data_IF_772079067603
#
_entry.id   IF_772079067603
#
_cell.length_a   1.000
_cell.length_b   1.000
_cell.length_c   1.000
_cell.angle_alpha   90.00
_cell.angle_beta   90.00
_cell.angle_gamma   90.00
#
_symmetry.space_group_name_H-M   'P 1'
#
loop_
_entity.id
_entity.type
_entity.pdbx_description
1 polymer ?
#
# COMPACT_ATOMS: atom_id res chain seq x y z
N UNK A 1 17.18 5.38 24.74
CA UNK A 1 16.92 5.79 23.28
C UNK A 1 16.09 5.11 22.56
N UNK A 2 14.70 5.02 22.58
CA UNK A 2 13.45 3.95 22.82
C UNK A 2 13.82 3.92 21.10
N UNK A 3 14.54 2.93 20.17
CA UNK A 3 14.26 3.08 18.33
C UNK A 3 13.12 2.56 18.47
N UNK A 4 12.10 3.18 17.58
CA UNK A 4 10.88 2.78 16.82
C UNK A 4 10.78 1.38 16.32
N UNK A 5 10.45 0.41 16.58
CA UNK A 5 10.58 -0.74 16.05
C UNK A 5 9.72 -1.51 15.06
N UNK A 6 8.94 0.07 14.19
CA UNK A 6 8.13 0.17 13.43
C UNK A 6 9.52 0.70 11.54
N UNK A 7 10.83 1.50 11.93
CA UNK A 7 11.53 1.81 10.68
C UNK A 7 11.95 0.51 10.02
N UNK A 8 12.17 -0.51 10.32
CA UNK A 8 13.00 -1.44 8.98
C UNK A 8 11.53 -1.82 8.14
N UNK A 9 10.56 -2.18 8.21
CA UNK A 9 9.70 -2.51 7.17
C UNK A 9 8.89 -1.05 6.62
N UNK A 10 8.62 -0.31 6.91
CA UNK A 10 7.89 1.00 6.35
C UNK A 10 9.49 1.55 5.42
N UNK A 11 10.31 1.25 5.57
CA UNK A 11 11.55 1.82 5.10
C UNK A 11 11.57 0.98 3.52
N UNK A 12 11.65 0.18 4.24
CA UNK A 12 11.86 -1.35 3.45
C UNK A 12 10.60 -1.27 2.26
N UNK A 13 9.58 -1.17 2.76
CA UNK A 13 8.61 -0.99 1.78
C UNK A 13 8.21 0.57 0.81
N UNK A 14 9.11 1.54 1.18
CA UNK A 14 8.78 2.94 0.87
C UNK A 14 10.31 3.19 -0.31
N UNK A 15 11.32 2.38 -0.34
CA UNK A 15 12.44 1.87 -0.78
C UNK A 15 11.94 1.41 -2.35
N UNK A 16 11.13 0.44 -2.15
CA UNK A 16 10.41 -0.47 -3.52
C UNK A 16 9.24 0.83 -4.33
N UNK A 17 9.15 1.71 -3.87
CA UNK A 17 7.94 2.85 -4.49
C UNK A 17 8.83 3.88 -5.57
N UNK A 18 8.49 3.95 -6.24
CA UNK A 18 9.17 4.51 -7.92
C UNK A 18 8.67 5.86 -7.35
N UNK A 19 10.15 6.37 -6.93
CA UNK A 19 10.28 7.50 -6.87
C UNK A 19 10.21 8.86 -7.72
N UNK A 20 10.13 8.50 -9.30
CA UNK A 20 10.21 9.24 -10.32
C UNK A 20 8.61 8.60 -11.47
N UNK A 21 7.79 9.51 -12.22
CA UNK A 21 6.85 8.90 -12.87
C UNK A 21 6.07 10.23 -12.48
N UNK A 22 4.30 10.62 -13.07
CA UNK A 22 4.08 11.34 -13.07
C UNK A 22 2.55 10.46 -12.60
N UNK A 23 2.43 9.16 -12.59
CA UNK A 23 1.18 8.57 -11.33
C UNK A 23 1.09 8.63 -10.37
N UNK A 24 0.22 7.94 -9.58
CA UNK A 24 0.24 8.33 -8.21
C UNK A 24 0.63 7.24 -7.60
N UNK A 25 1.32 7.02 -6.41
CA UNK A 25 1.76 6.57 -4.75
C UNK A 25 0.46 6.58 -4.00
N UNK A 26 -0.26 5.56 -3.46
CA UNK A 26 -1.44 5.10 -3.02
C UNK A 26 -1.25 4.52 -1.91
N UNK A 27 -1.03 5.16 -0.58
CA UNK A 27 -0.89 4.11 0.45
C UNK A 27 -2.08 3.70 1.06
N UNK A 28 -2.87 2.84 1.47
CA UNK A 28 -3.86 1.96 2.16
C UNK A 28 -3.39 1.61 3.44
N UNK A 29 -4.31 1.88 4.20
CA UNK A 29 -4.38 1.83 5.69
C UNK A 29 -3.09 2.14 6.38
N UNK A 30 -2.52 3.76 6.49
CA UNK A 30 -1.83 4.67 6.74
C UNK A 30 -1.62 4.28 8.21
N UNK A 31 -2.87 4.10 9.01
CA UNK A 31 -2.83 3.66 10.96
C UNK A 31 -2.00 5.36 11.23
N UNK A 32 -1.22 5.15 11.72
CA UNK A 32 -0.32 6.53 12.33
C UNK A 32 0.59 7.38 11.61
N UNK A 33 0.88 6.63 10.21
CA UNK A 33 1.36 7.57 9.01
C UNK A 33 3.40 7.24 9.18
N UNK A 34 3.22 5.58 9.63
CA UNK A 34 4.37 5.35 9.75
C UNK A 34 5.46 5.22 8.58
N UNK A 35 4.41 4.52 7.31
CA UNK A 35 4.77 4.01 5.94
C UNK A 35 4.57 5.40 5.25
N UNK A 36 3.62 6.58 5.13
CA UNK A 36 3.63 7.77 4.73
C UNK A 36 5.01 8.51 5.10
N UNK A 37 5.37 8.63 6.58
CA UNK A 37 6.37 9.65 6.54
C UNK A 37 7.64 8.77 5.72
N UNK A 38 7.77 7.79 6.00
CA UNK A 38 8.62 7.02 4.73
C UNK A 38 9.11 7.32 3.07
N UNK A 39 7.70 6.88 2.78
CA UNK A 39 7.50 7.17 1.06
C UNK A 39 8.00 8.84 1.15
N UNK A 40 8.02 9.52 2.37
CA UNK A 40 8.14 11.31 2.06
C UNK A 40 9.79 11.31 2.08
N UNK A 41 10.34 10.69 2.59
CA UNK A 41 11.41 10.49 2.93
C UNK A 41 12.29 9.90 2.42
N UNK A 42 11.68 9.03 1.57
CA UNK A 42 12.39 8.22 0.38
C UNK A 42 12.46 8.83 -1.43
N UNK A 43 11.33 10.58 -1.17
CA UNK A 43 11.67 11.34 -1.78
C UNK A 43 10.38 10.91 -3.03
N UNK A 44 9.21 10.56 -2.34
CA UNK A 44 7.66 10.59 -3.28
C UNK A 44 7.53 11.79 -2.95
N UNK A 45 7.08 12.79 -4.37
CA UNK A 45 6.67 13.71 -4.10
C UNK A 45 5.27 13.73 -3.57
N UNK A 46 4.98 14.72 -2.49
CA UNK A 46 3.78 14.98 -1.57
C UNK A 46 2.48 15.02 -2.71
N UNK A 47 2.45 15.82 -3.71
CA UNK A 47 1.15 15.72 -4.78
C UNK A 47 1.15 14.16 -5.54
N UNK A 48 1.76 13.75 -5.47
CA UNK A 48 1.60 12.19 -6.12
C UNK A 48 0.88 11.29 -4.85
N UNK A 49 1.38 11.93 -3.56
CA UNK A 49 1.10 10.62 -2.59
C UNK A 49 -0.20 10.81 -2.03
N UNK A 50 -0.96 9.69 -2.11
CA UNK A 50 -2.48 9.91 -1.66
C UNK A 50 -3.01 9.07 -0.71
N UNK A 51 -3.13 9.14 0.56
CA UNK A 51 -2.86 8.13 1.59
C UNK A 51 -4.27 8.06 1.62
N UNK A 52 -4.79 6.71 2.00
CA UNK A 52 -6.43 6.37 2.63
C UNK A 52 -6.40 5.43 4.05
N UNK A 53 -7.13 6.04 4.65
CA UNK A 53 -7.48 5.43 5.81
C UNK A 53 -8.73 5.65 6.19
N UNK A 54 -9.13 4.61 7.17
CA UNK A 54 -10.79 4.16 7.00
C UNK A 54 -10.79 5.12 8.75
N UNK A 55 -10.21 4.75 9.36
CA UNK A 55 -10.37 5.50 11.09
C UNK A 55 -10.22 7.02 10.98
N UNK A 56 -11.54 7.72 11.24
CA UNK A 56 -11.72 9.56 11.71
C UNK A 56 -10.64 9.85 12.73
N UNK A 57 -10.41 8.89 13.20
CA UNK A 57 -9.23 9.44 14.34
C UNK A 57 -7.64 9.83 13.94
N UNK A 58 -7.67 8.25 13.22
CA UNK A 58 -6.33 8.46 12.10
C UNK A 58 -6.21 9.21 11.25
N UNK A 59 -7.00 9.94 10.50
CA UNK A 59 -7.41 10.82 9.23
C UNK A 59 -6.95 11.82 9.71
N UNK A 60 -7.82 12.28 11.26
CA UNK A 60 -7.58 13.71 11.65
C UNK A 60 -5.67 14.20 12.02
N UNK A 61 -5.57 12.81 12.85
CA UNK A 61 -4.20 12.66 12.86
C UNK A 61 -3.39 12.97 11.66
N UNK A 62 -3.47 12.23 10.70
CA UNK A 62 -2.79 12.42 9.26
C UNK A 62 -2.63 13.60 9.00
N UNK A 63 -3.79 14.17 8.68
CA UNK A 63 -4.12 15.64 8.71
C UNK A 63 -3.23 16.87 8.95
N UNK A 64 -3.12 16.41 10.16
CA UNK A 64 -1.96 17.24 11.24
C UNK A 64 -0.93 17.18 11.20
N UNK A 65 -0.09 16.27 10.99
CA UNK A 65 1.03 15.72 10.91
C UNK A 65 1.74 15.32 9.24
N UNK A 66 0.72 16.12 8.33
CA UNK A 66 0.97 15.77 6.96
C UNK A 66 -0.12 16.34 5.96
N UNK A 67 0.18 18.25 6.51
CA UNK A 67 -0.69 18.98 5.59
C UNK A 67 -1.01 18.80 4.29
N UNK A 68 0.34 18.46 4.02
CA UNK A 68 1.00 18.83 2.17
C UNK A 68 0.20 17.95 1.38
N UNK A 69 -0.45 16.60 2.15
CA UNK A 69 -0.60 15.15 1.24
C UNK A 69 -2.31 15.62 1.28
N UNK A 70 -3.46 14.27 -0.06
CA UNK A 70 -4.11 13.94 -0.01
C UNK A 70 -4.75 12.91 0.99
N UNK A 71 -5.09 13.35 1.95
CA UNK A 71 -5.66 12.37 2.89
C UNK A 71 -7.27 11.92 2.56
N UNK A 72 -7.50 10.78 2.15
CA UNK A 72 -8.60 10.13 2.35
C UNK A 72 -9.19 9.58 2.94
N UNK A 73 -10.28 9.98 3.73
CA UNK A 73 -11.42 8.61 4.67
C UNK A 73 -12.14 8.21 3.75
N UNK A 74 -11.38 6.95 3.87
CA UNK A 74 -12.60 5.79 3.01
C UNK A 74 -12.26 4.44 3.45
N UNK A 75 -12.91 3.64 3.13
CA UNK A 75 -12.61 2.13 2.98
C UNK A 75 -12.37 2.00 1.99
N UNK A 76 -10.85 1.07 1.73
CA UNK A 76 -10.08 0.40 0.86
C UNK A 76 -10.87 -0.07 -0.35
N UNK A 77 -12.06 -0.75 0.25
CA UNK A 77 -12.99 -1.62 -0.86
C UNK A 77 -13.62 -0.68 -1.88
N UNK A 78 -13.11 0.97 -1.58
CA UNK A 78 -14.14 1.82 -2.60
C UNK A 78 -13.19 2.77 -2.82
N UNK A 79 -11.75 2.42 -3.11
CA UNK A 79 -10.81 2.47 -3.85
C UNK A 79 -11.06 3.46 -5.26
N UNK A 80 -11.56 2.74 -5.93
CA UNK A 80 -12.03 2.97 -7.19
C UNK A 80 -12.34 4.33 -7.78
N UNK A 81 -13.93 4.58 -6.29
CA UNK A 81 -14.76 5.47 -6.21
C UNK A 81 -13.94 6.85 -5.62
N UNK A 82 -13.28 6.64 -5.02
CA UNK A 82 -12.24 7.49 -3.93
C UNK A 82 -11.49 8.76 -4.94
N UNK A 83 -10.28 7.76 -5.71
CA UNK A 83 -8.95 8.33 -6.59
C UNK A 83 -9.32 9.37 -7.64
N UNK A 84 -8.93 9.96 -8.02
CA UNK A 84 -9.30 10.83 -9.77
C UNK A 84 -9.25 10.52 -10.64
N UNK A 85 -10.10 9.92 -11.70
CA UNK A 85 -10.28 9.03 -12.78
C UNK A 85 -9.31 9.75 -13.53
N UNK A 86 -8.93 11.03 -13.94
CA UNK A 86 -8.03 11.19 -14.41
C UNK A 86 -6.38 11.10 -14.33
N UNK A 87 -6.31 10.31 -13.14
CA UNK A 87 -5.05 10.22 -12.89
C UNK A 87 -4.38 8.81 -12.46
N UNK A 88 -3.43 8.45 -13.83
CA UNK A 88 -2.78 6.85 -13.38
C UNK A 88 -2.65 6.48 -12.04
N UNK A 89 -2.30 5.51 -11.71
CA UNK A 89 -1.54 5.13 -10.03
C UNK A 89 -1.07 4.24 -10.57
N UNK A 90 0.70 4.38 -10.26
CA UNK A 90 1.81 3.77 -10.49
C UNK A 90 2.35 2.70 -9.30
N UNK A 91 1.77 2.86 -8.58
CA UNK A 91 1.94 1.97 -7.35
C UNK A 91 1.04 2.22 -6.11
N UNK A 92 0.53 0.91 -5.53
CA UNK A 92 -0.51 1.06 -4.12
C UNK A 92 0.55 0.71 -3.38
N UNK A 93 1.10 1.15 -1.61
CA UNK A 93 1.73 0.94 -0.70
C UNK A 93 0.64 0.43 0.21
N UNK A 94 0.57 -1.16 0.29
CA UNK A 94 -0.53 -1.66 1.14
C UNK A 94 0.01 -2.09 2.79
N UNK A 95 -0.58 -1.92 3.94
CA UNK A 95 -0.09 -1.33 5.33
C UNK A 95 -1.35 -2.58 5.69
N UNK A 96 -2.56 -2.85 4.83
CA UNK A 96 -4.03 -3.85 5.54
C UNK A 96 -2.94 -5.09 6.09
N UNK A 97 -4.06 -5.65 6.93
CA UNK A 97 -3.50 -6.93 7.67
C UNK A 97 -4.39 -7.70 6.67
N UNK A 98 -4.62 -8.01 5.10
CA UNK A 98 -5.25 -8.64 4.36
C UNK A 98 -5.47 -10.20 4.82
N UNK A 99 -4.75 -10.99 5.16
CA UNK A 99 -4.40 -11.98 5.77
C UNK A 99 -5.88 -12.67 7.11
N UNK A 100 -5.84 -11.02 7.66
CA UNK A 100 -6.73 -11.19 9.01
C UNK A 100 -8.43 -11.00 8.40
N UNK A 101 -8.46 -10.46 7.22
CA UNK A 101 -10.00 -10.04 7.04
C UNK A 101 -10.28 -11.44 6.50
N UNK A 102 -11.98 -11.03 6.71
CA UNK A 102 -12.64 -12.10 6.39
C UNK A 102 -12.17 -12.23 4.06
N UNK A 103 -12.63 -13.22 3.57
CA UNK A 103 -12.39 -13.39 2.47
C UNK A 103 -13.25 -12.63 1.56
N UNK A 104 -14.15 -12.26 1.72
CA UNK A 104 -15.76 -11.77 1.06
C UNK A 104 -14.61 -10.30 0.83
N UNK A 105 -14.40 -9.83 1.96
CA UNK A 105 -13.83 -8.64 2.10
C UNK A 105 -12.60 -7.85 1.45
N UNK A 106 -11.55 -9.07 1.91
CA UNK A 106 -10.11 -9.15 1.59
C UNK A 106 -10.35 -9.31 -0.27
N UNK A 107 -10.94 -9.74 -0.87
CA UNK A 107 -11.43 -9.78 -2.27
C UNK A 107 -11.73 -8.81 -3.15
N UNK A 108 -12.98 -7.99 -2.25
CA UNK A 108 -13.16 -6.74 -3.17
C UNK A 108 -12.11 -5.56 -2.53
N UNK A 109 -11.03 -5.71 -1.92
CA UNK A 109 -9.85 -4.57 -1.53
C UNK A 109 -8.92 -4.93 -2.84
N UNK A 110 -8.59 -6.35 -3.12
CA UNK A 110 -7.60 -7.07 -4.00
C UNK A 110 -8.28 -5.94 -5.53
N UNK A 111 -9.48 -5.94 -5.77
CA UNK A 111 -10.20 -5.86 -6.88
C UNK A 111 -10.08 -4.65 -7.05
N UNK A 112 -10.63 -4.05 -5.94
CA UNK A 112 -10.37 -2.16 -5.99
C UNK A 112 -8.99 -1.61 -6.10
N UNK A 113 -8.15 -2.61 -5.50
CA UNK A 113 -6.38 -2.30 -5.61
C UNK A 113 -6.15 -2.73 -7.45
N UNK A 114 -6.83 -3.50 -7.51
CA UNK A 114 -6.55 -4.33 -9.54
C UNK A 114 -6.88 -3.40 -10.08
N UNK A 115 -8.27 -2.89 -10.01
CA UNK A 115 -8.55 -1.83 -10.81
C UNK A 115 -8.30 -0.68 -11.11
N UNK A 116 -7.65 0.11 -10.24
CA UNK A 116 -6.96 1.28 -10.20
C UNK A 116 -5.49 1.18 -10.32
N UNK A 117 -4.80 0.57 -10.24
CA UNK A 117 -3.28 0.05 -10.70
C UNK A 117 -4.07 0.05 -11.87
N UNK A 118 -2.44 0.80 -12.52
CA UNK A 118 -2.35 0.77 -14.27
C UNK A 118 -1.83 -0.52 -14.53
N UNK A 119 -1.91 -0.84 -15.71
CA UNK A 119 -1.18 -2.27 -16.29
C UNK A 119 0.63 -2.02 -16.14
N UNK A 120 1.36 -3.00 -15.48
CA UNK A 120 2.85 -2.86 -15.18
C UNK A 120 3.13 -2.14 -13.95
N UNK A 121 1.95 -1.71 -13.43
CA UNK A 121 2.25 -0.79 -11.89
C UNK A 121 2.18 -1.76 -10.48
N UNK A 122 2.69 -1.25 -9.55
CA UNK A 122 3.54 -2.28 -8.53
C UNK A 122 2.57 -2.15 -7.44
N UNK A 123 2.38 -3.35 -6.83
CA UNK A 123 2.06 -3.05 -5.80
C UNK A 123 2.81 -3.62 -4.66
N UNK A 124 3.02 -3.34 -3.49
CA UNK A 124 3.78 -3.48 -2.16
C UNK A 124 3.20 -3.78 -1.31
N UNK A 125 2.82 -5.16 -0.63
CA UNK A 125 2.29 -5.27 0.59
C UNK A 125 3.04 -6.47 1.60
N UNK A 126 3.10 -6.08 2.60
CA UNK A 126 3.69 -6.80 3.61
C UNK A 126 2.60 -8.23 4.18
N UNK A 127 2.89 -8.99 4.90
CA UNK A 127 2.79 -10.29 5.58
C UNK A 127 3.82 -10.52 6.79
N UNK A 128 3.23 -10.80 8.28
CA UNK A 128 3.87 -11.23 9.27
C UNK A 128 3.71 -13.10 9.36
N UNK A 129 2.88 -13.60 8.19
CA UNK A 129 2.76 -14.67 8.44
C UNK A 129 3.97 -15.68 7.22
N UNK A 130 4.74 -16.37 7.80
CA UNK A 130 5.48 -17.29 7.65
C UNK A 130 5.16 -18.11 6.44
N UNK A 131 3.79 -18.84 6.59
CA UNK A 131 2.94 -20.12 5.90
C UNK A 131 2.63 -20.07 4.66
N UNK A 132 1.71 -18.55 4.84
CA UNK A 132 0.68 -18.12 3.79
C UNK A 132 1.61 -16.98 2.88
N UNK A 133 2.10 -17.83 2.01
CA UNK A 133 2.78 -16.24 1.25
C UNK A 133 1.35 -15.47 0.06
N UNK A 134 1.05 -14.48 0.01
CA UNK A 134 0.17 -13.99 -0.30
C UNK A 134 -0.51 -14.59 -1.70
N UNK A 135 -0.73 -15.68 -1.61
CA UNK A 135 -1.69 -17.05 -2.57
C UNK A 135 -3.22 -16.15 -3.01
N UNK A 136 -4.11 -15.69 -2.31
CA UNK A 136 -5.03 -14.58 -2.33
C UNK A 136 -4.30 -13.55 -3.94
N UNK A 137 -3.63 -13.09 -4.30
CA UNK A 137 -2.70 -12.15 -5.32
C UNK A 137 -2.61 -12.84 -6.38
N UNK A 138 -3.39 -14.01 -6.98
CA UNK A 138 -2.75 -14.52 -7.73
C UNK A 138 -3.43 -14.40 -9.48
N UNK A 139 -4.83 -13.50 -8.92
CA UNK A 139 -5.64 -12.96 -10.14
C UNK A 139 -5.31 -11.95 -10.54
N UNK A 140 -4.43 -12.20 -11.80
CA UNK A 140 -3.86 -10.26 -12.51
C UNK A 140 -2.43 -9.79 -11.22
N UNK A 141 -1.79 -10.14 -10.68
CA UNK A 141 -0.98 -9.46 -9.78
C UNK A 141 0.15 -10.80 -9.69
N UNK A 142 1.40 -10.61 -10.94
CA UNK A 142 2.67 -11.23 -10.87
C UNK A 142 3.02 -11.06 -9.66
N UNK A 143 4.08 -11.81 -8.84
CA UNK A 143 4.64 -11.76 -7.56
C UNK A 143 6.48 -11.34 -8.15
N UNK A 144 6.77 -10.60 -8.38
CA UNK A 144 7.98 -10.07 -9.34
C UNK A 144 9.10 -9.66 -8.03
N UNK A 145 8.56 -10.34 -6.92
CA UNK A 145 9.61 -10.76 -6.22
C UNK A 145 9.22 -10.75 -4.14
N UNK A 146 10.41 -11.04 -3.01
CA UNK A 146 9.74 -10.47 -2.05
C UNK A 146 11.16 -10.53 -1.16
N UNK A 147 10.83 -9.88 0.21
CA UNK A 147 12.27 -9.59 0.91
C UNK A 147 11.86 -9.48 2.32
N UNK A 148 12.72 -9.92 2.89
CA UNK A 148 12.28 -10.39 4.54
C UNK A 148 12.88 -9.17 5.05
N UNK A 149 12.67 -8.59 6.34
CA UNK A 149 12.49 -7.87 7.15
C UNK A 149 12.18 -8.46 8.45
N UNK A 150 14.28 -8.86 8.67
CA UNK A 150 14.66 -9.77 9.90
C UNK A 150 14.71 -8.50 11.04
N UNK A 151 14.61 -7.31 10.84
CA UNK A 151 15.02 -6.13 12.29
C UNK A 151 13.33 -6.14 12.66
N UNK A 152 12.64 -6.17 11.86
CA UNK A 152 10.68 -6.49 13.27
C UNK A 152 10.97 -7.68 13.59
N UNK A 153 9.93 -7.76 14.75
CA UNK A 153 9.83 -9.23 15.51
C UNK A 153 8.18 -8.81 15.48
N UNK A 154 7.53 -9.82 14.91
CA UNK A 154 7.98 -11.17 14.33
C UNK A 154 8.28 -10.50 12.94
N UNK A 155 9.51 -11.23 12.10
CA UNK A 155 10.08 -11.08 11.04
C UNK A 155 9.31 -10.77 9.91
N UNK A 156 9.15 -9.89 9.00
CA UNK A 156 7.78 -9.48 7.93
C UNK A 156 8.41 -9.35 6.88
N UNK A 157 7.53 -9.88 5.82
CA UNK A 157 8.16 -10.41 4.26
C UNK A 157 7.51 -9.23 3.63
N UNK A 158 8.20 -8.91 2.85
CA UNK A 158 7.77 -7.66 2.05
C UNK A 158 7.55 -8.37 0.54
N UNK A 159 6.03 -8.65 -0.11
CA UNK A 159 6.35 -8.76 -1.48
C UNK A 159 5.85 -7.55 -2.38
N UNK A 160 6.35 -7.85 -3.74
CA UNK A 160 6.03 -7.19 -4.34
C UNK A 160 5.42 -7.64 -5.82
N UNK A 161 4.30 -6.77 -6.32
CA UNK A 161 3.71 -7.76 -7.06
C UNK A 161 3.26 -6.39 -8.48
N UNK A 162 3.39 -7.35 -10.07
CA UNK A 162 3.34 -6.35 -10.82
C UNK A 162 1.68 -6.72 -11.91
N UNK A 163 0.63 -5.67 -11.91
CA UNK A 163 -0.39 -5.58 -12.52
C UNK A 163 -0.05 -6.77 -14.26
N UNK A 164 -0.51 -8.04 -14.11
CA UNK A 164 0.04 -8.14 -15.83
C UNK A 164 -1.59 -7.49 -16.55
N UNK A 165 -0.87 -7.40 -18.21
CA UNK A 165 -2.30 -6.78 -18.94
C UNK A 165 -2.69 -8.08 -19.16
N UNK A 166 -4.20 -7.92 -19.44
CA UNK A 166 -5.02 -8.46 -19.88
C UNK A 166 -5.72 -9.40 -18.57
N UNK A 167 -5.16 -9.62 -17.56
CA UNK A 167 -5.98 -10.29 -16.03
C UNK A 167 -7.17 -9.58 -15.91
N UNK A 168 -8.24 -10.24 -16.21
CA UNK A 168 -9.59 -9.76 -15.26
C UNK A 168 -9.73 -10.33 -14.04
N UNK A 169 -9.93 -9.45 -12.76
CA UNK A 169 -10.28 -10.27 -11.97
C UNK A 169 -11.28 -11.52 -12.13
N UNK A 170 -11.12 -12.59 -11.73
CA UNK A 170 -12.25 -13.40 -11.80
C UNK A 170 -13.48 -13.82 -10.65
#
# INVERSE_FOLDING_TARGET
MVCPSGMPLARSMAAFAPRKGDGLVVELGAGTGTVTRQLLDAGIAPRRLVVVEQSPVMVSLLRERFPQLAILEADARWLADCLPRDRQVDCIVSSLPLLSLNERVRNQIISAMFEVLHEGGLLIQYTYSWRKANAFLKDGFRCIGSSQVWHNVPPARIFRFRREAGARVR
#
